data_IF_888832253727
#
_entry.id   IF_888832253727
#
_cell.length_a   1.000
_cell.length_b   1.000
_cell.length_c   1.000
_cell.angle_alpha   90.00
_cell.angle_beta   90.00
_cell.angle_gamma   90.00
#
_symmetry.space_group_name_H-M   'P 1'
#
loop_
_entity.id
_entity.type
_entity.pdbx_description
1 polymer ?
#
# COMPACT_ATOMS: atom_id res chain seq x y z
N UNK A 1 -25.12 25.82 10.01
CA UNK A 1 -24.46 24.70 9.77
C UNK A 1 -24.16 25.08 8.29
N UNK A 2 -22.70 25.39 8.53
CA UNK A 2 -22.08 25.43 6.68
C UNK A 2 -21.68 24.22 6.49
N UNK A 3 -22.38 23.60 5.65
CA UNK A 3 -21.85 22.87 4.57
C UNK A 3 -20.57 21.87 4.93
N UNK A 4 -20.68 21.06 5.57
CA UNK A 4 -20.63 19.41 5.53
C UNK A 4 -21.81 18.26 4.90
N UNK A 5 -21.25 17.39 4.24
CA UNK A 5 -22.68 16.42 4.02
C UNK A 5 -22.81 15.77 5.41
N UNK A 6 -23.89 15.30 6.15
CA UNK A 6 -23.99 14.89 7.15
C UNK A 6 -23.87 13.05 6.81
N UNK A 7 -23.08 12.68 7.18
CA UNK A 7 -23.00 11.34 7.15
C UNK A 7 -24.47 10.48 8.40
N UNK A 8 -25.17 9.65 7.68
CA UNK A 8 -25.75 9.00 8.55
C UNK A 8 -25.41 8.38 10.54
N UNK A 9 -24.17 8.49 10.38
CA UNK A 9 -23.42 7.93 11.59
C UNK A 9 -22.87 9.32 12.13
N UNK A 10 -23.23 10.26 11.76
CA UNK A 10 -22.97 11.42 12.93
C UNK A 10 -24.13 11.81 13.31
N UNK A 11 -23.54 12.34 14.67
CA UNK A 11 -24.98 12.31 16.14
C UNK A 11 -24.64 13.69 16.17
N UNK A 12 -26.19 14.48 16.36
CA UNK A 12 -25.85 15.89 17.18
C UNK A 12 -26.58 16.00 18.37
N UNK A 13 -26.17 16.56 19.30
CA UNK A 13 -26.64 17.34 20.30
C UNK A 13 -27.03 18.33 20.58
N UNK A 14 -28.13 18.58 21.25
CA UNK A 14 -28.61 19.99 21.37
C UNK A 14 -27.99 20.12 22.66
N UNK A 15 -27.72 20.92 22.99
CA UNK A 15 -26.85 22.12 23.93
C UNK A 15 -27.75 23.33 24.70
N UNK A 16 -28.36 23.68 25.97
CA UNK A 16 -28.94 24.69 26.21
C UNK A 16 -28.18 25.54 25.97
N UNK A 17 -26.87 25.74 26.34
CA UNK A 17 -26.11 27.39 25.47
C UNK A 17 -24.57 27.23 25.23
N UNK A 18 -24.85 28.40 24.06
CA UNK A 18 -23.42 28.17 23.07
C UNK A 18 -22.30 27.98 24.22
N UNK A 19 -22.03 28.92 25.17
CA UNK A 19 -20.62 28.30 25.69
C UNK A 19 -20.61 26.90 26.27
N UNK A 20 -21.45 26.30 26.64
CA UNK A 20 -21.15 24.64 27.23
C UNK A 20 -20.95 23.74 26.05
N UNK A 21 -21.59 24.18 24.83
CA UNK A 21 -21.28 23.31 23.93
C UNK A 21 -19.94 23.89 22.53
N UNK A 22 -19.31 24.86 23.19
CA UNK A 22 -17.93 25.36 22.73
C UNK A 22 -16.55 24.29 24.03
N UNK A 23 -17.28 24.39 24.57
CA UNK A 23 -16.44 23.42 26.14
C UNK A 23 -16.50 22.27 25.52
N UNK A 24 -17.58 21.42 25.20
CA UNK A 24 -17.78 20.22 25.41
C UNK A 24 -16.90 19.87 23.76
N UNK A 25 -16.65 20.52 22.33
CA UNK A 25 -16.57 20.21 21.88
C UNK A 25 -14.88 20.71 21.92
N UNK A 26 -14.25 21.34 22.57
CA UNK A 26 -12.71 21.70 22.59
C UNK A 26 -12.34 20.72 23.67
N UNK A 27 -12.87 19.83 24.28
CA UNK A 27 -12.95 18.36 25.05
C UNK A 27 -12.56 17.58 24.48
N UNK A 28 -14.08 17.31 23.40
CA UNK A 28 -13.91 16.17 22.82
C UNK A 28 -12.68 16.36 21.45
N UNK A 29 -12.39 17.13 21.09
CA UNK A 29 -11.32 17.77 20.18
C UNK A 29 -9.59 16.87 20.72
N UNK A 30 -9.66 17.46 22.15
CA UNK A 30 -8.59 17.18 23.03
C UNK A 30 -8.65 15.36 23.09
N UNK A 31 -9.81 14.98 23.59
CA UNK A 31 -9.73 13.58 23.66
C UNK A 31 -9.15 12.66 22.64
N UNK A 32 -9.73 13.45 21.34
CA UNK A 32 -9.19 12.81 19.79
C UNK A 32 -8.31 12.55 19.32
N UNK A 33 -7.25 13.88 20.05
CA UNK A 33 -5.79 14.21 19.29
C UNK A 33 -5.01 13.28 20.99
N UNK A 34 -5.46 13.26 22.20
CA UNK A 34 -4.91 12.52 22.70
C UNK A 34 -4.80 10.77 22.79
N UNK A 35 -5.92 10.29 22.03
CA UNK A 35 -6.32 8.93 21.44
C UNK A 35 -5.65 8.82 20.68
N UNK A 36 -5.30 9.63 19.49
CA UNK A 36 -4.52 9.50 18.38
C UNK A 36 -3.06 9.13 18.96
N UNK A 37 -2.58 10.53 19.72
CA UNK A 37 -1.37 10.66 20.14
C UNK A 37 -0.58 9.42 21.13
N UNK A 38 -1.57 8.40 21.87
CA UNK A 38 -1.73 7.25 22.58
C UNK A 38 -1.47 6.16 22.25
N UNK A 39 -1.95 5.93 20.24
CA UNK A 39 -2.01 5.03 19.34
C UNK A 39 -0.58 5.27 18.50
N UNK A 40 0.21 6.37 18.84
CA UNK A 40 1.37 6.57 18.22
C UNK A 40 2.30 5.98 19.57
N UNK A 41 2.43 4.76 19.57
CA UNK A 41 3.60 4.31 20.14
C UNK A 41 4.87 4.64 19.91
N UNK A 42 5.62 5.47 20.54
CA UNK A 42 6.99 6.07 20.36
C UNK A 42 7.45 4.65 19.60
N UNK A 43 7.79 4.55 18.45
CA UNK A 43 8.68 3.34 18.44
C UNK A 43 9.80 3.30 18.73
N UNK A 44 10.50 1.94 19.61
CA UNK A 44 11.91 1.90 20.05
C UNK A 44 12.80 1.77 19.00
N UNK A 45 13.77 2.17 19.36
CA UNK A 45 15.04 1.57 18.49
C UNK A 45 14.46 -0.47 18.19
N UNK A 46 14.35 -0.91 19.25
CA UNK A 46 14.59 -2.31 19.72
C UNK A 46 13.56 -2.55 18.54
N UNK A 47 12.25 -1.78 18.67
CA UNK A 47 10.87 -2.44 17.52
C UNK A 47 11.64 -2.12 16.29
N UNK A 48 12.27 -1.49 15.91
CA UNK A 48 13.08 -0.97 14.50
C UNK A 48 13.70 -2.23 14.40
N UNK A 49 14.47 -2.33 15.25
CA UNK A 49 15.27 -3.65 14.75
C UNK A 49 14.88 -4.64 14.16
N UNK A 50 13.69 -5.11 14.92
CA UNK A 50 13.00 -6.35 15.05
C UNK A 50 12.28 -6.27 13.54
N UNK A 51 11.51 -5.37 13.41
CA UNK A 51 11.16 -4.66 12.12
C UNK A 51 11.88 -5.02 11.06
N UNK A 52 13.19 -4.44 11.44
CA UNK A 52 13.83 -4.99 10.04
C UNK A 52 14.33 -6.55 9.43
N UNK A 53 14.64 -7.13 11.05
CA UNK A 53 14.88 -8.45 10.91
C UNK A 53 13.77 -9.77 10.41
N UNK A 54 12.38 -9.09 10.56
CA UNK A 54 11.34 -9.54 9.79
C UNK A 54 10.91 -9.52 8.37
N UNK A 55 11.69 -8.63 7.61
CA UNK A 55 11.58 -8.57 6.45
C UNK A 55 10.97 -7.31 6.37
N UNK A 56 11.29 -6.40 5.00
CA UNK A 56 10.75 -5.04 4.41
C UNK A 56 8.96 -5.42 4.51
N UNK A 57 8.57 -4.99 5.10
CA UNK A 57 6.80 -4.83 4.99
C UNK A 57 6.89 -3.35 3.81
N UNK A 58 6.84 -3.69 3.07
CA UNK A 58 6.30 -2.84 1.80
C UNK A 58 5.26 -1.94 2.09
N UNK A 59 5.33 -0.50 2.53
CA UNK A 59 4.82 0.57 2.26
C UNK A 59 3.88 0.74 1.05
N UNK A 60 2.40 0.69 0.77
CA UNK A 60 1.69 1.25 -0.38
C UNK A 60 1.04 2.35 -0.42
N UNK A 61 1.21 3.60 -0.47
CA UNK A 61 0.84 5.04 0.12
C UNK A 61 -0.08 4.84 -0.55
N UNK A 62 -1.13 5.74 -0.72
CA UNK A 62 -2.33 6.45 -1.25
C UNK A 62 -2.61 7.64 -0.73
N UNK A 63 -3.22 8.29 -1.68
CA UNK A 63 -3.72 9.39 -1.68
C UNK A 63 -5.55 9.18 -2.21
N UNK A 64 -6.39 8.91 -1.40
CA UNK A 64 -7.51 9.03 -1.85
C UNK A 64 -8.43 10.74 -2.22
N UNK A 65 -9.11 10.84 -3.29
CA UNK A 65 -9.74 12.10 -3.56
C UNK A 65 -11.10 11.66 -4.12
N UNK A 66 -12.42 12.17 -3.48
CA UNK A 66 -13.64 11.88 -3.89
C UNK A 66 -14.42 12.77 -4.48
N UNK A 67 -15.69 12.68 -4.65
CA UNK A 67 -16.92 13.84 -4.63
C UNK A 67 -17.15 14.33 -3.87
N UNK A 68 -17.22 13.18 -2.42
CA UNK A 68 -18.02 13.48 -1.34
C UNK A 68 -17.73 12.87 -0.17
N UNK A 69 -17.67 13.04 0.55
CA UNK A 69 -17.35 12.43 2.08
C UNK A 69 -17.52 11.26 1.92
N UNK A 70 -18.31 11.02 1.71
CA UNK A 70 -18.82 9.18 2.15
C UNK A 70 -18.38 8.26 1.12
N UNK A 71 -17.53 8.62 0.34
CA UNK A 71 -17.46 8.04 -1.11
C UNK A 71 -15.64 7.56 -0.89
N UNK A 72 -15.20 8.73 -0.20
CA UNK A 72 -13.69 9.04 0.33
C UNK A 72 -13.50 8.40 1.42
N UNK A 73 -14.23 8.02 2.16
CA UNK A 73 -14.14 7.09 3.64
C UNK A 73 -14.60 5.34 3.15
N UNK A 74 -15.51 4.89 2.48
CA UNK A 74 -15.45 4.17 1.90
C UNK A 74 -14.48 3.37 0.79
N UNK A 75 -13.90 4.26 0.18
CA UNK A 75 -12.65 3.91 -0.34
C UNK A 75 -11.32 3.78 0.82
N UNK A 76 -11.50 4.69 1.09
CA UNK A 76 -10.36 4.88 2.40
C UNK A 76 -10.52 3.21 3.12
N UNK A 77 -11.39 2.83 3.56
CA UNK A 77 -12.07 1.65 4.73
C UNK A 77 -11.93 0.32 3.46
N UNK A 78 -12.08 0.49 2.55
CA UNK A 78 -11.83 -1.10 1.61
C UNK A 78 -10.38 -0.78 1.27
N UNK A 79 -9.59 -0.28 0.95
CA UNK A 79 -8.20 -0.24 0.69
C UNK A 79 -7.41 -0.72 1.69
N UNK A 80 -7.48 0.33 2.77
CA UNK A 80 -7.03 -0.54 3.94
C UNK A 80 -7.14 -1.72 4.69
N UNK A 81 -8.31 -2.36 4.10
CA UNK A 81 -9.04 -3.83 4.44
C UNK A 81 -7.85 -4.57 2.95
N UNK A 82 -7.39 -4.48 2.07
CA UNK A 82 -6.52 -5.24 1.19
C UNK A 82 -5.25 -5.16 1.67
N UNK A 83 -4.71 -4.82 3.05
CA UNK A 83 -2.99 -4.92 3.61
C UNK A 83 -3.24 -6.18 4.12
N UNK A 84 -2.05 -6.60 3.54
CA UNK A 84 -1.33 -7.95 4.09
C UNK A 84 -0.05 -7.65 4.71
N UNK A 85 0.42 -9.10 5.34
CA UNK A 85 1.59 -9.56 6.12
C UNK A 85 2.52 -8.85 5.12
N UNK A 86 2.82 -8.58 3.95
CA UNK A 86 4.02 -8.70 3.19
C UNK A 86 3.99 -7.03 2.71
N UNK A 87 2.86 -6.33 2.33
CA UNK A 87 2.81 -5.08 2.02
C UNK A 87 1.39 -4.28 2.59
N UNK A 88 1.65 -3.67 3.28
CA UNK A 88 0.53 -1.95 4.06
C UNK A 88 0.26 -2.08 3.20
N UNK A 89 -1.10 -1.15 2.90
CA UNK A 89 -1.75 0.08 2.37
C UNK A 89 -2.25 1.07 3.60
N UNK A 90 -1.40 1.88 3.15
CA UNK A 90 -1.57 3.22 4.08
C UNK A 90 -2.06 4.49 3.04
N UNK A 91 -3.44 4.80 3.47
CA UNK A 91 -4.37 5.76 3.16
C UNK A 91 -3.69 6.93 3.99
N UNK A 92 -2.69 7.84 3.22
CA UNK A 92 -1.76 9.26 4.02
C UNK A 92 -2.82 10.16 4.10
N UNK A 93 -3.78 10.15 3.13
CA UNK A 93 -4.32 11.57 2.98
C UNK A 93 -5.74 11.26 2.44
N UNK A 94 -6.68 11.35 2.62
CA UNK A 94 -8.36 10.86 2.29
C UNK A 94 -8.94 12.70 2.21
N UNK A 95 -9.32 13.03 0.92
CA UNK A 95 -10.17 15.11 0.92
C UNK A 95 -11.18 14.74 -0.16
N UNK A 96 -12.12 15.54 -0.20
CA UNK A 96 -13.30 15.70 -1.05
C UNK A 96 -12.86 16.95 -1.75
N UNK A 97 -13.55 16.71 -3.27
CA UNK A 97 -13.10 17.79 -4.81
C UNK A 97 -11.56 17.31 -5.34
N UNK A 98 -11.68 17.71 -6.43
CA UNK A 98 -10.99 17.83 -7.48
C UNK A 98 -9.51 17.74 -6.44
N UNK A 99 -8.50 16.96 -7.54
CA UNK A 99 -7.20 16.56 -7.29
C UNK A 99 -6.07 17.97 -7.44
N UNK A 100 -5.65 18.49 -6.61
CA UNK A 100 -4.69 19.73 -6.82
C UNK A 100 -3.56 19.54 -6.86
N UNK A 101 -2.67 20.57 -6.94
CA UNK A 101 -1.29 20.81 -7.09
C UNK A 101 -0.51 20.39 -5.85
N UNK A 102 -2.01 20.61 -4.50
CA UNK A 102 -0.61 20.41 -3.17
C UNK A 102 -0.99 18.60 -2.89
N UNK A 103 -1.98 18.35 -3.72
CA UNK A 103 -1.87 16.50 -3.15
C UNK A 103 -0.94 15.92 -4.36
N UNK A 104 -0.59 16.40 -5.53
CA UNK A 104 0.60 15.61 -6.10
C UNK A 104 1.75 16.25 -5.51
N UNK A 105 2.24 16.98 -5.21
CA UNK A 105 3.04 17.68 -4.27
C UNK A 105 3.92 16.50 -3.04
N UNK A 106 2.79 16.19 -1.88
CA UNK A 106 2.27 14.84 -1.66
C UNK A 106 2.23 14.07 -1.41
N UNK A 107 2.10 13.62 -2.46
CA UNK A 107 2.07 12.35 -3.27
C UNK A 107 3.77 12.24 -3.93
N UNK A 108 4.16 12.77 -4.43
CA UNK A 108 5.21 13.06 -4.72
C UNK A 108 6.46 12.80 -3.14
N UNK A 109 6.02 13.64 -2.67
CA UNK A 109 7.29 13.65 -0.81
C UNK A 109 6.91 12.03 -0.53
N UNK A 110 6.01 11.65 -0.70
CA UNK A 110 5.25 10.42 -0.13
C UNK A 110 5.68 9.09 -0.57
N UNK A 111 5.96 9.45 -2.11
CA UNK A 111 5.82 8.24 -3.17
C UNK A 111 4.70 7.60 -3.07
N UNK A 112 3.48 8.29 -2.87
CA UNK A 112 2.18 8.07 -2.95
C UNK A 112 1.22 8.28 -4.42
N UNK A 113 0.23 6.84 -4.78
CA UNK A 113 -0.17 7.07 -5.83
C UNK A 113 -1.42 7.59 -5.53
N UNK A 114 -2.05 8.72 -6.14
CA UNK A 114 -3.41 9.60 -6.31
C UNK A 114 -4.90 8.52 -7.14
N UNK A 115 -5.66 8.25 -5.84
CA UNK A 115 -6.22 7.45 -6.52
C UNK A 115 -7.90 8.42 -6.38
N UNK A 116 -8.58 9.02 -7.51
CA UNK A 116 -9.47 10.00 -7.50
C UNK A 116 -10.54 9.14 -7.94
N UNK A 117 -11.79 9.10 -6.97
CA UNK A 117 -13.07 8.52 -7.22
C UNK A 117 -14.16 9.59 -7.44
N UNK A 118 -14.63 9.43 -8.83
CA UNK A 118 -15.68 10.58 -9.39
C UNK A 118 -15.09 11.83 -9.77
N UNK A 119 -13.80 12.10 -9.55
CA UNK A 119 -13.45 13.45 -9.25
C UNK A 119 -12.35 13.36 -10.63
N UNK A 120 -11.96 14.48 -11.17
CA UNK A 120 -10.98 15.03 -12.31
C UNK A 120 -9.78 15.86 -11.74
N UNK A 121 -8.62 15.34 -12.07
CA UNK A 121 -7.20 16.52 -11.89
C UNK A 121 -7.67 17.75 -12.54
N UNK A 122 -7.09 18.84 -11.40
CA UNK A 122 -6.64 20.40 -12.41
C UNK A 122 -5.72 19.97 -13.46
N UNK A 123 -5.88 20.86 -14.24
CA UNK A 123 -4.77 20.78 -15.22
C UNK A 123 -3.52 21.42 -14.98
N UNK A 124 -3.37 22.38 -13.49
CA UNK A 124 -2.10 22.55 -13.28
C UNK A 124 -1.60 20.90 -12.25
N UNK A 125 -2.19 20.26 -11.73
CA UNK A 125 -2.24 19.37 -10.71
C UNK A 125 -1.63 18.11 -11.89
N UNK A 126 -2.29 17.81 -12.91
CA UNK A 126 -2.27 16.83 -14.63
C UNK A 126 -0.44 17.29 -14.88
N UNK A 127 -0.11 18.71 -15.03
CA UNK A 127 1.21 19.24 -15.70
C UNK A 127 2.47 18.33 -14.07
N UNK A 128 2.30 19.12 -13.24
CA UNK A 128 2.72 18.36 -12.20
C UNK A 128 2.92 17.14 -11.74
N UNK A 129 1.81 16.14 -12.36
CA UNK A 129 1.92 14.82 -12.07
C UNK A 129 2.98 14.32 -13.08
N UNK A 130 2.87 15.02 -14.45
CA UNK A 130 3.62 14.44 -15.56
C UNK A 130 5.43 14.42 -15.01
N UNK A 131 5.48 15.83 -14.52
CA UNK A 131 6.85 16.41 -14.30
C UNK A 131 7.93 15.35 -12.51
N UNK A 132 6.48 15.22 -11.81
CA UNK A 132 6.81 14.85 -10.72
C UNK A 132 7.28 13.32 -10.57
N UNK A 133 6.33 12.71 -12.06
CA UNK A 133 6.38 11.16 -12.38
C UNK A 133 5.64 10.92 -11.28
N UNK A 134 4.00 11.18 -10.70
CA UNK A 134 3.39 10.47 -9.53
C UNK A 134 2.30 10.47 -10.62
N UNK A 135 1.67 8.69 -10.06
CA UNK A 135 0.60 8.15 -10.74
C UNK A 135 -0.67 8.78 -10.37
N UNK A 136 -2.02 8.92 -11.76
CA UNK A 136 -3.01 9.83 -11.12
C UNK A 136 -3.93 8.64 -11.52
N UNK A 137 -4.82 7.54 -10.64
CA UNK A 137 -5.84 6.80 -10.99
C UNK A 137 -6.88 7.68 -10.82
N UNK A 138 -7.83 7.15 -12.00
CA UNK A 138 -9.30 7.52 -11.71
C UNK A 138 -10.68 6.71 -12.00
N UNK A 139 -11.36 6.08 -11.04
CA UNK A 139 -12.14 4.86 -10.62
C UNK A 139 -13.65 6.16 -10.76
N UNK A 140 -14.74 5.33 -10.82
CA UNK A 140 -15.85 5.11 -11.03
C UNK A 140 -16.94 4.60 -10.53
N UNK A 141 -16.25 3.26 -9.93
CA UNK A 141 -16.53 1.93 -9.51
C UNK A 141 -15.76 1.68 -8.80
N UNK A 142 -15.97 1.16 -7.16
CA UNK A 142 -15.16 0.91 -6.39
C UNK A 142 -14.18 -0.59 -6.37
N UNK A 143 -15.14 -1.23 -7.18
CA UNK A 143 -14.39 -2.26 -7.26
C UNK A 143 -13.58 -2.48 -8.18
N UNK A 144 -13.69 -1.56 -9.12
CA UNK A 144 -12.37 -1.18 -9.92
C UNK A 144 -11.11 -0.79 -9.57
N UNK A 145 -11.56 -0.20 -8.38
CA UNK A 145 -10.48 0.82 -7.92
C UNK A 145 -9.23 -0.46 -7.17
N UNK A 146 -10.86 -1.15 -6.32
CA UNK A 146 -10.02 -2.50 -5.34
C UNK A 146 -9.46 -3.62 -6.18
N UNK A 147 -9.46 -4.14 -6.88
CA UNK A 147 -8.75 -4.83 -8.25
C UNK A 147 -7.94 -4.04 -8.83
N UNK A 148 -7.69 -2.87 -8.92
CA UNK A 148 -6.36 -2.63 -9.91
C UNK A 148 -5.47 -2.58 -8.91
N UNK A 149 -5.81 -1.64 -7.43
CA UNK A 149 -4.94 -1.94 -6.59
C UNK A 149 -4.36 -3.41 -6.00
N UNK A 150 -5.08 -4.00 -5.80
CA UNK A 150 -4.88 -5.57 -5.09
C UNK A 150 -3.72 -6.50 -6.37
N UNK A 151 -4.07 -5.77 -7.82
CA UNK A 151 -3.19 -5.95 -8.47
C UNK A 151 -1.74 -5.84 -8.56
N UNK A 152 -1.50 -4.53 -8.64
CA UNK A 152 -0.38 -3.73 -7.84
C UNK A 152 0.36 -4.36 -6.63
N UNK A 153 -0.52 -4.60 -5.75
CA UNK A 153 0.10 -5.04 -4.62
C UNK A 153 0.63 -6.27 -4.93
N UNK A 154 0.12 -7.18 -5.73
CA UNK A 154 1.02 -8.46 -6.31
C UNK A 154 2.28 -8.23 -6.83
N UNK A 155 2.18 -6.92 -7.79
CA UNK A 155 3.25 -7.08 -8.56
C UNK A 155 4.43 -6.90 -7.68
N UNK A 156 4.07 -6.03 -6.60
CA UNK A 156 5.05 -5.43 -5.69
C UNK A 156 5.52 -6.74 -4.73
N UNK A 157 4.97 -7.80 -5.04
CA UNK A 157 5.75 -8.79 -4.47
C UNK A 157 7.22 -9.95 -4.97
N UNK A 158 7.97 -10.10 -3.90
CA UNK A 158 8.71 -11.07 -4.61
C UNK A 158 8.59 -12.04 -5.41
N UNK A 159 9.74 -12.39 -6.44
CA UNK A 159 8.35 -14.12 -6.75
C UNK A 159 8.66 -14.86 -5.84
N UNK A 160 7.74 -15.61 -5.64
CA UNK A 160 7.87 -17.39 -4.38
C UNK A 160 8.80 -17.67 -5.91
N UNK A 161 9.75 -18.66 -5.93
CA UNK A 161 10.35 -19.61 -6.40
C UNK A 161 9.72 -20.80 -5.78
N UNK A 162 8.53 -21.86 -6.73
CA UNK A 162 8.57 -23.22 -6.79
C UNK A 162 9.56 -23.78 -7.32
N UNK A 163 10.72 -24.36 -6.49
CA UNK A 163 11.53 -25.73 -6.91
C UNK A 163 10.17 -26.67 -8.00
N UNK A 164 10.66 -26.88 -8.92
CA UNK A 164 10.12 -27.78 -10.15
C UNK A 164 10.90 -29.33 -10.24
N UNK A 165 10.79 -30.36 -10.12
CA UNK A 165 11.62 -31.82 -10.22
C UNK A 165 11.47 -31.63 -11.99
N UNK A 166 12.63 -31.03 -12.88
CA UNK A 166 12.38 -31.66 -13.86
C UNK A 166 13.18 -32.65 -15.04
N UNK A 167 13.89 -33.25 -13.73
CA UNK A 167 14.46 -34.37 -14.38
C UNK A 167 15.28 -35.25 -13.30
N UNK A 168 15.63 -36.85 -13.64
CA UNK A 168 16.48 -37.53 -12.81
C UNK A 168 17.70 -37.99 -13.79
N UNK A 169 18.91 -37.18 -12.47
CA UNK A 169 20.12 -38.19 -13.15
C UNK A 169 21.03 -38.68 -12.17
N UNK A 170 21.64 -40.26 -12.93
CA UNK A 170 22.25 -40.60 -11.86
C UNK A 170 24.04 -40.45 -12.40
N UNK A 171 24.39 -40.33 -11.35
CA UNK A 171 25.44 -39.72 -11.80
C UNK A 171 26.99 -41.23 -11.70
N UNK A 172 27.46 -41.54 -12.63
CA UNK A 172 27.93 -42.59 -12.98
C UNK A 172 29.73 -42.68 -12.93
N UNK A 173 30.16 -40.84 -12.92
CA UNK A 173 31.79 -41.12 -12.87
C UNK A 173 31.52 -39.47 -12.31
N UNK A 174 33.01 -39.44 -11.44
CA UNK A 174 33.13 -37.93 -11.14
C UNK A 174 34.92 -37.37 -11.47
N UNK A 175 34.99 -36.40 -12.12
CA UNK A 175 36.77 -35.98 -12.30
C UNK A 175 36.98 -34.53 -12.12
N UNK A 176 37.76 -34.99 -11.16
CA UNK A 176 38.72 -33.27 -10.74
C UNK A 176 39.23 -32.92 -11.45
N UNK A 177 38.98 -31.57 -11.95
CA UNK A 177 39.70 -30.48 -12.70
C UNK A 177 40.26 -29.62 -12.18
N UNK A 178 41.56 -29.05 -12.38
CA UNK A 178 42.15 -28.79 -11.38
C UNK A 178 41.36 -26.81 -11.52
N UNK A 179 41.36 -25.94 -12.61
CA UNK A 179 40.07 -25.46 -12.92
C UNK A 179 38.68 -25.20 -12.60
N UNK A 180 38.43 -25.85 -12.87
CA UNK A 180 36.80 -25.83 -12.86
C UNK A 180 35.75 -26.52 -12.04
N UNK A 181 36.82 -27.11 -10.68
CA UNK A 181 36.25 -28.32 -9.87
C UNK A 181 36.05 -29.54 -10.02
N UNK A 182 35.01 -29.85 -9.56
CA UNK A 182 34.50 -31.57 -9.71
C UNK A 182 33.68 -31.68 -10.93
N UNK A 183 33.65 -32.19 -11.85
CA UNK A 183 32.64 -32.31 -12.72
C UNK A 183 32.17 -33.72 -12.67
N UNK A 184 30.79 -33.95 -12.94
CA UNK A 184 30.28 -35.28 -13.11
C UNK A 184 29.51 -35.74 -14.18
N UNK A 185 29.53 -36.82 -14.52
CA UNK A 185 29.62 -37.46 -15.84
C UNK A 185 27.71 -38.10 -15.45
N UNK A 186 27.06 -37.76 -16.05
CA UNK A 186 25.67 -38.34 -15.29
C UNK A 186 24.83 -39.06 -16.38
N UNK A 187 23.99 -39.93 -16.37
CA UNK A 187 23.18 -40.29 -17.55
C UNK A 187 21.86 -40.10 -17.09
N UNK A 188 21.19 -39.40 -17.55
CA UNK A 188 19.41 -38.89 -17.37
C UNK A 188 18.74 -40.20 -17.20
N UNK A 189 18.35 -40.59 -16.16
CA UNK A 189 17.47 -41.84 -16.14
C UNK A 189 15.48 -41.60 -16.60
N UNK A 190 15.19 -40.28 -15.92
CA UNK A 190 13.83 -39.55 -16.42
C UNK A 190 13.84 -38.08 -16.67
N UNK A 191 12.82 -37.69 -17.56
CA UNK A 191 12.90 -36.27 -18.20
C UNK A 191 13.64 -35.03 -18.52
N UNK A 192 14.37 -34.41 -18.85
CA UNK A 192 15.23 -34.00 -19.49
C UNK A 192 16.09 -32.55 -18.32
N UNK A 193 17.15 -32.63 -18.85
CA UNK A 193 18.32 -31.58 -18.28
C UNK A 193 18.33 -30.54 -19.20
N UNK A 194 18.18 -29.36 -18.55
CA UNK A 194 18.61 -27.70 -19.06
C UNK A 194 19.78 -27.22 -18.56
N UNK A 195 20.72 -26.21 -19.70
CA UNK A 195 21.68 -25.61 -19.24
C UNK A 195 21.12 -24.49 -18.03
N UNK A 196 22.00 -24.56 -16.93
CA UNK A 196 21.68 -23.90 -15.55
C UNK A 196 20.55 -24.18 -14.43
N UNK A 197 20.15 -25.67 -14.82
CA UNK A 197 19.56 -25.92 -13.75
C UNK A 197 19.69 -26.39 -13.13
N UNK A 198 19.43 -26.09 -11.53
CA UNK A 198 20.42 -26.31 -9.67
C UNK A 198 19.92 -28.17 -10.24
N UNK A 199 21.09 -28.27 -9.43
CA UNK A 199 21.00 -29.82 -8.59
C UNK A 199 21.17 -30.01 -7.29
N UNK A 200 20.09 -30.73 -7.26
CA UNK A 200 20.23 -30.95 -5.23
C UNK A 200 20.63 -32.90 -5.04
#
# INVERSE_FOLDING_TARGET
LVGSEMCIRDRFNAVADERMARELVEERKQQKKDAANAGSKKVSLDDLFSRIQQGEMKDFNIIVKADVQGSAEAVKSSLEKLSNDEVRVQVIHSGVGAINESDVMLAATSNAIIVGFNVRPDAAARDNAARSNVEIRMYRVIYDCINEIEAAMKGMLAPKFQEQIIGHVEIRQTFKVSKVGTVCGGYVTDGKIVRNSKVR
#
